data_IF_755455867851
#
_entry.id   IF_755455867851
#
_cell.length_a   1.000
_cell.length_b   1.000
_cell.length_c   1.000
_cell.angle_alpha   90.00
_cell.angle_beta   90.00
_cell.angle_gamma   90.00
#
_symmetry.space_group_name_H-M   'P 1'
#
loop_
_entity.id
_entity.type
_entity.pdbx_description
1 polymer ?
#
# COMPACT_ATOMS: atom_id res chain seq x y z
N UNK A 1 35.15 -52.93 6.47
CA UNK A 1 33.89 -52.32 7.37
C UNK A 1 33.86 -50.82 7.99
N UNK A 2 33.71 -50.52 6.84
CA UNK A 2 31.91 -49.72 6.98
C UNK A 2 31.22 -49.16 8.24
N UNK A 3 31.25 -48.04 8.49
CA UNK A 3 30.84 -46.78 7.49
C UNK A 3 30.30 -45.88 8.26
N UNK A 4 31.12 -44.21 8.38
CA UNK A 4 30.29 -43.17 8.56
C UNK A 4 29.03 -43.26 8.50
N UNK A 5 28.17 -42.17 9.75
CA UNK A 5 27.08 -41.43 10.04
C UNK A 5 26.70 -40.53 10.66
N UNK A 6 27.69 -39.53 9.86
CA UNK A 6 27.31 -38.03 10.32
C UNK A 6 26.11 -37.55 10.06
N UNK A 7 25.12 -37.48 10.50
CA UNK A 7 23.63 -37.13 10.08
C UNK A 7 24.09 -35.45 10.04
N UNK A 8 24.20 -35.31 8.49
CA UNK A 8 23.68 -33.60 7.99
C UNK A 8 22.50 -33.68 8.36
N UNK A 9 22.58 -32.64 9.25
CA UNK A 9 21.42 -31.89 9.41
C UNK A 9 20.65 -31.48 8.07
N UNK A 10 19.71 -31.89 7.46
CA UNK A 10 18.97 -31.99 6.54
C UNK A 10 18.34 -30.21 6.41
N UNK A 11 19.33 -29.46 5.91
CA UNK A 11 18.81 -27.92 5.36
C UNK A 11 17.61 -28.47 4.80
N UNK A 12 16.79 -27.19 5.07
CA UNK A 12 15.08 -27.08 4.68
C UNK A 12 15.47 -26.19 3.41
N UNK A 13 16.03 -26.86 2.28
CA UNK A 13 16.23 -25.57 1.21
C UNK A 13 15.14 -25.79 0.02
N UNK A 14 13.68 -26.23 1.00
CA UNK A 14 11.86 -26.31 0.28
C UNK A 14 11.52 -24.88 0.10
N UNK A 15 11.63 -24.14 1.30
CA UNK A 15 10.64 -23.02 1.44
C UNK A 15 11.11 -21.77 1.36
N UNK A 16 12.50 -21.13 1.51
CA UNK A 16 13.15 -20.05 1.22
C UNK A 16 12.53 -19.48 0.21
N UNK A 17 12.83 -20.04 -1.27
CA UNK A 17 12.36 -19.60 -2.07
C UNK A 17 10.93 -18.63 -2.35
N UNK A 18 9.76 -19.56 -1.32
CA UNK A 18 8.63 -19.51 -1.90
C UNK A 18 7.99 -18.08 -0.68
N UNK A 19 8.15 -18.43 0.60
CA UNK A 19 8.22 -17.35 1.44
C UNK A 19 8.58 -16.08 0.81
N UNK A 20 10.24 -15.66 0.74
CA UNK A 20 10.54 -14.68 -0.21
C UNK A 20 9.68 -14.04 -1.24
N UNK A 21 9.17 -15.22 -2.58
CA UNK A 21 8.77 -14.36 -3.28
C UNK A 21 7.24 -13.82 -2.84
N UNK A 22 6.59 -14.43 -1.55
CA UNK A 22 5.28 -13.79 -0.81
C UNK A 22 5.52 -12.34 -0.40
N UNK A 23 6.91 -12.31 0.23
CA UNK A 23 7.33 -11.18 0.88
C UNK A 23 7.90 -10.09 -0.28
N UNK A 24 8.50 -10.60 -1.29
CA UNK A 24 8.65 -9.60 -1.88
C UNK A 24 7.00 -8.76 -2.70
N UNK A 25 6.49 -9.40 -2.83
CA UNK A 25 4.75 -8.93 -3.30
C UNK A 25 3.81 -8.54 -1.96
N UNK A 26 4.48 -8.80 -0.80
CA UNK A 26 3.85 -8.16 -0.14
C UNK A 26 4.68 -6.88 0.12
N UNK A 27 5.93 -6.32 -0.04
CA UNK A 27 6.71 -5.16 0.09
C UNK A 27 6.52 -4.19 -1.12
N UNK A 28 5.89 -5.02 -2.50
CA UNK A 28 5.71 -3.99 -3.80
C UNK A 28 4.24 -3.74 -3.16
N UNK A 29 3.39 -4.70 -2.89
CA UNK A 29 2.35 -3.93 -2.80
C UNK A 29 1.99 -3.08 -1.60
N UNK A 30 2.49 -2.93 -1.27
CA UNK A 30 2.81 -1.59 0.10
C UNK A 30 3.05 -0.82 -0.47
N UNK A 31 4.45 -0.56 -1.89
CA UNK A 31 5.25 0.12 -2.25
C UNK A 31 4.18 0.55 -3.37
N UNK A 32 3.59 0.17 -4.26
CA UNK A 32 2.37 0.16 -5.06
C UNK A 32 1.19 1.41 -4.73
N UNK A 33 1.15 1.00 -3.11
CA UNK A 33 0.01 1.73 -2.30
C UNK A 33 0.03 2.90 -2.04
N UNK A 34 2.18 2.55 -1.75
CA UNK A 34 2.54 4.71 -1.14
C UNK A 34 2.58 5.55 -2.27
N UNK A 35 2.99 5.07 -3.70
CA UNK A 35 3.16 5.79 -4.82
C UNK A 35 1.89 6.59 -4.75
N UNK A 36 0.77 5.78 -4.91
CA UNK A 36 -0.84 6.34 -4.85
C UNK A 36 -1.04 7.28 -4.45
N UNK A 37 -0.48 6.90 -3.07
CA UNK A 37 -1.21 8.12 -1.67
C UNK A 37 -0.02 8.79 -1.71
N UNK A 38 1.02 8.87 -1.82
CA UNK A 38 2.03 10.05 -2.15
C UNK A 38 1.94 11.40 -3.52
N UNK A 39 1.38 10.63 -4.39
CA UNK A 39 0.60 11.21 -5.27
C UNK A 39 -0.58 11.86 -4.92
N UNK A 40 -1.53 11.80 -4.65
CA UNK A 40 -2.49 12.08 -3.67
C UNK A 40 -2.29 13.27 -3.08
N UNK A 41 -1.07 12.82 -1.81
CA UNK A 41 -0.53 13.74 -1.00
C UNK A 41 0.09 15.01 -1.31
N UNK A 42 0.96 15.06 -2.84
CA UNK A 42 1.56 16.37 -3.23
C UNK A 42 0.26 16.79 -3.93
N UNK A 43 -0.19 16.86 -4.54
CA UNK A 43 -1.76 17.64 -5.18
C UNK A 43 -2.96 18.14 -3.81
N UNK A 44 -2.87 17.62 -2.47
CA UNK A 44 -3.35 17.60 -1.30
C UNK A 44 -2.61 19.22 -0.88
N UNK A 45 -1.32 19.03 -0.91
CA UNK A 45 0.00 19.56 -0.42
C UNK A 45 -0.11 20.84 -1.12
N UNK A 46 -0.34 20.98 -2.50
CA UNK A 46 0.12 22.26 -3.68
C UNK A 46 -1.94 23.28 -3.17
N UNK A 47 -2.62 22.36 -2.80
CA UNK A 47 -3.79 23.26 -2.72
C UNK A 47 -3.81 23.88 -1.40
N UNK A 48 -3.20 23.29 -0.30
CA UNK A 48 -3.00 23.71 0.89
C UNK A 48 -1.99 24.81 1.08
N UNK A 49 -1.25 25.33 0.36
CA UNK A 49 -0.31 26.78 -0.06
C UNK A 49 -1.15 27.12 -0.97
N UNK A 50 -1.68 27.15 -1.53
CA UNK A 50 -2.37 28.26 -2.30
C UNK A 50 -3.34 28.62 -1.05
N UNK A 51 -4.29 27.68 -0.55
CA UNK A 51 -5.24 28.09 0.60
C UNK A 51 -4.37 29.14 1.56
N UNK A 52 -3.23 28.76 2.22
CA UNK A 52 -2.14 29.64 3.06
C UNK A 52 -1.86 30.95 2.83
N UNK A 53 -1.48 31.06 0.93
CA UNK A 53 -1.71 32.35 0.52
C UNK A 53 -2.62 33.35 0.30
N UNK A 54 -4.12 32.63 0.23
CA UNK A 54 -5.25 32.93 -0.27
C UNK A 54 -5.35 34.23 1.63
N UNK A 55 -5.47 32.85 2.65
CA UNK A 55 -5.02 33.74 3.78
C UNK A 55 -4.44 34.53 4.15
N UNK A 56 -3.46 34.78 4.17
CA UNK A 56 -2.57 35.68 4.21
C UNK A 56 -2.92 36.91 3.48
N UNK A 57 -3.35 36.70 2.14
CA UNK A 57 -4.30 37.76 1.63
C UNK A 57 -5.46 38.77 2.24
N UNK A 58 -6.30 38.02 2.53
CA UNK A 58 -7.45 38.20 3.26
C UNK A 58 -7.01 38.57 4.23
N UNK A 59 -6.12 38.63 4.95
CA UNK A 59 -5.75 39.89 6.34
C UNK A 59 -4.96 41.14 5.72
N UNK A 60 -5.18 41.14 4.59
CA UNK A 60 -4.48 42.67 4.36
C UNK A 60 -5.47 42.94 4.42
N UNK A 61 -5.67 44.83 3.72
CA UNK A 61 -6.26 45.68 3.86
C UNK A 61 -7.28 46.04 2.39
N UNK A 62 -7.00 44.86 1.68
CA UNK A 62 -7.46 45.36 -0.14
C UNK A 62 -9.01 44.62 0.07
N UNK A 63 -9.56 45.58 -0.84
CA UNK A 63 -10.99 44.99 -1.68
C UNK A 63 -11.43 43.41 -1.57
N UNK A 64 -10.30 42.57 -2.55
CA UNK A 64 -10.36 41.07 -2.71
C UNK A 64 -10.13 40.02 -2.31
N UNK A 65 -9.68 40.59 -0.82
CA UNK A 65 -8.86 39.38 0.31
C UNK A 65 -9.72 38.07 0.82
N UNK A 66 -10.94 38.54 0.92
CA UNK A 66 -12.34 37.71 1.38
C UNK A 66 -12.39 37.06 0.35
N UNK A 67 -13.09 37.10 -0.95
CA UNK A 67 -12.88 36.66 -2.57
C UNK A 67 -12.42 35.36 -2.55
N UNK A 68 -10.59 36.30 -2.52
CA UNK A 68 -9.89 35.38 -2.99
C UNK A 68 -9.65 33.73 -1.88
N UNK A 69 -10.04 34.42 -0.46
CA UNK A 69 -10.43 33.13 0.42
C UNK A 69 -10.87 32.24 -0.04
N UNK A 70 -12.16 32.56 -0.18
CA UNK A 70 -13.70 31.54 -0.77
C UNK A 70 -13.33 31.00 -1.69
N UNK A 71 -12.65 31.17 -2.54
CA UNK A 71 -12.29 30.84 -3.53
C UNK A 71 -11.14 29.34 -3.68
N UNK A 72 -10.24 29.36 -2.68
CA UNK A 72 -9.03 28.73 -1.98
C UNK A 72 -9.79 27.75 -1.39
N UNK A 73 -10.61 28.15 -0.15
CA UNK A 73 -11.19 27.10 0.11
C UNK A 73 -11.74 26.22 -0.41
N UNK A 74 -12.55 26.56 -1.43
CA UNK A 74 -13.68 25.43 -1.97
C UNK A 74 -13.07 25.05 -3.02
N UNK A 75 -11.64 25.42 -3.71
CA UNK A 75 -10.36 24.63 -4.23
C UNK A 75 -9.97 23.61 -3.83
N UNK A 76 -9.41 23.86 -2.49
CA UNK A 76 -9.01 23.27 -1.92
C UNK A 76 -9.72 21.80 -1.03
N UNK A 77 -11.12 22.30 -0.79
CA UNK A 77 -12.08 20.98 -0.93
C UNK A 77 -12.29 20.28 -1.87
N UNK A 78 -12.09 20.90 -3.16
CA UNK A 78 -12.06 19.86 -4.12
C UNK A 78 -11.58 19.48 -4.16
N UNK A 79 -10.02 19.76 -3.96
CA UNK A 79 -9.05 18.85 -4.34
C UNK A 79 -8.62 17.52 -3.81
N UNK A 80 -9.13 17.90 -2.38
CA UNK A 80 -9.61 17.06 -0.81
C UNK A 80 -10.39 15.99 -1.47
N UNK A 81 -11.74 16.13 -1.96
CA UNK A 81 -12.45 15.19 -2.19
C UNK A 81 -12.04 14.49 -4.17
N UNK A 82 -11.51 15.18 -4.66
CA UNK A 82 -11.05 14.15 -6.02
C UNK A 82 -10.05 13.71 -5.53
N UNK A 83 -8.78 13.77 -5.00
CA UNK A 83 -7.81 12.96 -4.45
C UNK A 83 -8.20 11.35 -3.31
N UNK A 84 -9.42 11.83 -2.97
CA UNK A 84 -10.11 10.43 -1.89
C UNK A 84 -10.67 9.64 -2.97
N UNK A 85 -11.68 10.37 -3.59
CA UNK A 85 -11.73 9.76 -5.14
C UNK A 85 -11.52 8.97 -5.91
N UNK A 86 -9.98 9.83 -5.97
CA UNK A 86 -9.23 8.62 -7.12
C UNK A 86 -8.26 7.85 -6.22
N UNK A 87 -8.35 7.86 -4.88
CA UNK A 87 -7.71 6.69 -3.92
C UNK A 87 -9.31 5.84 -3.78
N UNK A 88 -10.30 5.55 -3.50
CA UNK A 88 -11.15 4.89 -3.80
C UNK A 88 -11.50 4.26 -4.88
N UNK A 89 -11.66 4.81 -6.33
CA UNK A 89 -11.36 4.68 -7.37
C UNK A 89 -10.26 4.15 -7.88
N UNK A 90 -9.04 4.34 -7.70
CA UNK A 90 -7.73 3.95 -7.83
C UNK A 90 -7.59 2.26 -8.56
N UNK A 91 -7.91 2.39 -10.05
CA UNK A 91 -7.54 1.04 -10.74
C UNK A 91 -5.99 0.66 -10.17
N UNK A 92 -5.33 1.27 -9.82
CA UNK A 92 -3.97 0.75 -9.18
C UNK A 92 -3.88 0.25 -8.08
N UNK A 93 -4.89 0.72 -7.09
CA UNK A 93 -5.20 -0.13 -6.03
C UNK A 93 -5.31 -1.67 -6.15
N UNK A 94 -6.52 -1.67 -6.92
CA UNK A 94 -7.16 -2.71 -7.53
C UNK A 94 -5.70 -3.43 -8.27
N UNK A 95 -5.33 -3.41 -9.26
CA UNK A 95 -4.42 -4.14 -9.65
C UNK A 95 -3.06 -4.30 -8.76
N UNK A 96 -2.86 -3.78 -7.57
CA UNK A 96 -1.81 -4.29 -7.06
C UNK A 96 -2.09 -4.92 -6.19
N UNK A 97 -3.83 -5.13 -5.61
CA UNK A 97 -4.01 -6.15 -4.86
C UNK A 97 -4.71 -7.55 -5.60
N UNK A 98 -4.87 -7.43 -7.21
CA UNK A 98 -4.63 -8.62 -7.98
C UNK A 98 -3.27 -9.16 -8.06
N UNK A 99 -2.12 -8.24 -8.23
CA UNK A 99 -0.37 -8.66 -8.38
C UNK A 99 -0.45 -9.49 -7.29
N UNK A 100 -0.64 -9.14 -5.92
CA UNK A 100 -0.17 -9.99 -4.67
C UNK A 100 -1.42 -11.01 -4.51
N UNK A 101 -2.68 -11.11 -4.74
CA UNK A 101 -3.22 -12.25 -4.81
C UNK A 101 -3.13 -13.20 -5.84
N UNK A 102 -2.41 -13.07 -6.95
CA UNK A 102 -2.57 -13.67 -8.12
C UNK A 102 -0.83 -14.56 -7.63
N UNK A 103 0.33 -13.65 -7.30
CA UNK A 103 1.22 -14.10 -6.69
C UNK A 103 1.04 -15.25 -5.60
N UNK A 104 0.33 -14.86 -4.53
CA UNK A 104 -0.01 -15.95 -3.55
C UNK A 104 -0.25 -16.91 -3.49
N UNK A 105 -2.09 -17.02 -4.87
CA UNK A 105 -2.04 -17.84 -5.51
C UNK A 105 -1.34 -19.06 -5.99
N UNK A 106 -0.54 -18.64 -6.66
CA UNK A 106 -0.09 -19.15 -8.20
C UNK A 106 1.46 -19.92 -6.96
N UNK A 107 1.71 -18.82 -5.88
CA UNK A 107 2.58 -19.97 -4.71
C UNK A 107 2.50 -20.69 -4.29
N UNK A 108 0.98 -20.46 -3.83
CA UNK A 108 0.50 -21.82 -2.62
C UNK A 108 0.06 -22.56 -3.60
N UNK A 109 -0.51 -22.78 -4.76
CA UNK A 109 -1.02 -24.03 -5.73
C UNK A 109 0.58 -24.73 -5.86
N UNK A 110 2.15 -24.46 -6.28
CA UNK A 110 3.03 -25.22 -6.18
C UNK A 110 3.78 -24.98 -4.92
N UNK A 111 2.68 -25.38 -3.61
CA UNK A 111 3.37 -25.36 -2.15
C UNK A 111 2.83 -27.19 -1.62
N UNK A 112 3.64 -27.48 -1.22
CA UNK A 112 3.74 -28.92 -0.49
C UNK A 112 3.65 -28.53 1.12
N UNK A 113 2.00 -28.51 1.85
CA UNK A 113 1.44 -28.26 2.93
C UNK A 113 2.65 -28.62 4.14
N UNK A 114 3.57 -30.16 3.93
CA UNK A 114 4.36 -30.41 4.85
C UNK A 114 5.45 -29.77 5.11
N UNK A 115 6.12 -29.28 3.71
CA UNK A 115 7.16 -28.28 3.26
C UNK A 115 7.38 -27.39 4.28
N UNK A 116 6.04 -26.37 5.08
CA UNK A 116 5.81 -25.43 5.73
C UNK A 116 6.53 -25.55 6.83
N UNK A 117 7.64 -24.72 7.30
CA UNK A 117 7.86 -24.46 8.39
C UNK A 117 7.26 -23.91 8.98
N UNK A 118 6.63 -23.49 10.25
CA UNK A 118 5.80 -22.89 11.51
C UNK A 118 5.93 -21.35 11.08
N UNK A 119 7.08 -20.96 11.09
CA UNK A 119 7.65 -19.44 11.19
C UNK A 119 7.17 -19.11 9.74
N UNK A 120 7.62 -19.72 8.21
CA UNK A 120 6.97 -19.43 7.24
C UNK A 120 5.68 -19.56 7.30
N UNK A 121 4.92 -20.13 7.65
CA UNK A 121 3.63 -20.68 7.72
C UNK A 121 3.24 -18.75 8.63
N UNK A 122 3.50 -18.92 9.76
CA UNK A 122 3.12 -17.42 10.45
C UNK A 122 3.72 -16.26 9.88
N UNK A 123 4.91 -16.26 8.97
CA UNK A 123 4.87 -15.35 8.19
C UNK A 123 3.78 -14.98 6.70
N UNK A 124 3.37 -15.85 6.28
CA UNK A 124 2.29 -15.95 5.12
C UNK A 124 1.36 -15.24 5.99
N UNK A 125 0.25 -16.08 6.96
CA UNK A 125 -0.54 -15.33 7.31
C UNK A 125 -0.72 -14.18 8.07
N UNK A 126 0.59 -13.24 8.19
CA UNK A 126 0.67 -12.19 8.71
C UNK A 126 0.47 -11.26 7.46
N UNK A 127 1.39 -11.80 5.90
CA UNK A 127 1.09 -10.91 5.30
C UNK A 127 -0.44 -10.85 4.56
N UNK A 128 -0.72 -12.31 4.31
CA UNK A 128 -2.49 -12.17 4.02
C UNK A 128 -3.35 -11.18 4.88
N UNK A 129 -2.90 -11.72 6.05
CA UNK A 129 -4.07 -10.76 7.19
C UNK A 129 -3.50 -9.33 6.69
N UNK A 130 -2.35 -8.57 7.05
CA UNK A 130 -1.83 -7.19 6.29
C UNK A 130 -2.68 -6.84 5.32
N UNK A 131 -2.30 -7.20 4.41
CA UNK A 131 -2.67 -6.94 2.91
C UNK A 131 -4.49 -6.72 3.26
N UNK A 132 -5.10 -8.14 3.21
CA UNK A 132 -6.38 -7.91 3.33
C UNK A 132 -7.30 -6.72 4.17
N UNK A 133 -6.71 -6.64 5.31
CA UNK A 133 -6.89 -5.60 6.35
C UNK A 133 -6.99 -3.93 5.66
N UNK A 134 -6.04 -3.87 4.72
CA UNK A 134 -5.77 -2.23 3.85
C UNK A 134 -6.58 -2.36 2.68
N UNK A 135 -6.76 -3.83 2.01
CA UNK A 135 -7.99 -3.61 0.64
C UNK A 135 -9.11 -3.10 1.40
N UNK A 136 -9.57 -3.99 2.05
CA UNK A 136 -10.87 -3.73 3.11
C UNK A 136 -10.94 -2.11 3.58
N UNK A 137 -9.41 -1.39 3.99
CA UNK A 137 -9.66 -0.45 4.39
C UNK A 137 -9.97 1.03 3.37
N UNK A 138 -9.28 0.53 2.42
CA UNK A 138 -9.53 1.19 0.89
C UNK A 138 -10.53 1.32 0.35
N UNK A 139 -11.23 -0.20 0.47
CA UNK A 139 -12.89 -0.23 -0.06
C UNK A 139 -13.92 0.91 0.71
N UNK A 140 -13.58 1.03 1.70
CA UNK A 140 -14.55 1.43 2.72
C UNK A 140 -14.26 3.23 2.91
N UNK A 141 -13.02 3.65 2.29
CA UNK A 141 -13.25 5.51 1.32
C UNK A 141 -14.29 5.72 0.60
N UNK A 142 -14.71 7.08 1.20
CA UNK A 142 -16.09 7.52 0.32
C UNK A 142 -16.02 7.71 -1.08
#
# INVERSE_FOLDING_TARGET
>A
METSGTQKGQKSEGTEPLTKRIMTAHDTYFQDLNAVWYEAQQRIQAAQVEYQRALLQAMQPQDNGMKNLQAAAEAFQRVWQEALKELNSSKRFNDAYQKYRTTVQGTLSGMQADALDPVAAMNLAQSMSVVAAYANQLRALP
#
